data_IF_738104769161
#
_entry.id   IF_738104769161
#
_cell.length_a   1.000
_cell.length_b   1.000
_cell.length_c   1.000
_cell.angle_alpha   90.00
_cell.angle_beta   90.00
_cell.angle_gamma   90.00
#
_symmetry.space_group_name_H-M   'P 1'
#
loop_
_entity.id
_entity.type
_entity.pdbx_description
1 polymer ?
#
# COMPACT_ATOMS: atom_id res chain seq x y z
N UNK A 1 6.31 9.48 24.00
CA UNK A 1 6.11 9.61 22.64
C UNK A 1 7.07 8.48 22.22
N UNK A 2 6.80 8.08 20.74
CA UNK A 2 7.47 7.72 20.02
C UNK A 2 7.99 8.36 18.33
N UNK A 3 9.21 8.54 18.00
CA UNK A 3 9.72 8.79 16.73
C UNK A 3 10.25 8.16 15.97
N UNK A 4 9.69 7.29 14.75
CA UNK A 4 10.26 6.34 14.56
C UNK A 4 10.70 7.20 12.78
N UNK A 5 12.19 7.38 12.76
CA UNK A 5 12.61 8.17 11.68
C UNK A 5 12.66 7.77 10.16
N UNK A 6 12.27 5.96 10.33
CA UNK A 6 12.21 5.46 9.11
C UNK A 6 10.80 5.41 8.39
N UNK A 7 9.60 6.33 9.23
CA UNK A 7 8.10 6.07 9.42
C UNK A 7 8.02 7.43 9.65
N UNK A 8 9.42 8.74 9.19
CA UNK A 8 8.84 9.87 9.92
C UNK A 8 7.74 10.87 9.11
N UNK A 9 7.39 10.55 8.34
CA UNK A 9 6.62 11.20 7.03
C UNK A 9 5.36 11.04 7.51
N UNK A 10 4.79 10.10 7.90
CA UNK A 10 3.98 9.83 8.94
C UNK A 10 3.20 9.97 10.41
N UNK A 11 4.68 9.78 10.59
CA UNK A 11 4.09 10.24 12.13
C UNK A 11 4.45 11.92 12.23
N UNK A 12 4.59 12.27 11.63
CA UNK A 12 4.90 13.89 11.44
C UNK A 12 2.97 14.42 11.10
N UNK A 13 2.42 13.43 10.31
CA UNK A 13 0.91 14.05 9.99
C UNK A 13 -0.19 13.23 11.16
N UNK A 14 0.61 11.94 12.09
CA UNK A 14 -0.76 11.09 12.85
C UNK A 14 0.96 10.76 14.03
N UNK A 15 0.81 11.15 15.04
CA UNK A 15 1.78 10.38 15.98
C UNK A 15 1.45 9.19 16.88
N UNK A 16 -0.02 8.45 16.35
CA UNK A 16 0.18 7.58 16.69
C UNK A 16 -0.14 6.67 15.32
N UNK A 17 0.88 7.03 14.60
CA UNK A 17 0.85 5.99 13.39
C UNK A 17 1.99 4.63 13.49
N UNK A 18 1.01 3.64 13.21
CA UNK A 18 1.67 2.53 13.30
C UNK A 18 2.01 1.90 12.24
N UNK A 19 3.19 1.12 11.84
CA UNK A 19 3.53 1.24 10.30
C UNK A 19 2.84 -0.60 10.32
N UNK A 20 2.47 -0.59 9.07
CA UNK A 20 2.27 -2.43 8.79
C UNK A 20 3.74 -2.90 8.63
N UNK A 21 4.13 -2.42 7.78
CA UNK A 21 5.64 -3.03 7.27
C UNK A 21 7.22 -2.85 8.22
N UNK A 22 7.59 -3.42 8.65
CA UNK A 22 9.05 -3.09 9.29
C UNK A 22 9.99 -3.67 8.28
N UNK A 23 10.53 -3.13 8.09
CA UNK A 23 12.56 -3.25 6.82
C UNK A 23 12.94 -4.01 7.83
N UNK A 24 13.46 -5.25 7.21
CA UNK A 24 14.92 -6.12 7.83
C UNK A 24 16.08 -5.28 7.80
N UNK A 25 16.21 -4.59 8.97
CA UNK A 25 17.69 -3.73 9.00
C UNK A 25 17.74 -3.70 10.87
N UNK A 26 18.80 -3.49 11.66
CA UNK A 26 19.51 -3.23 12.89
C UNK A 26 18.63 -1.71 13.16
N UNK A 27 17.16 -2.15 14.35
CA UNK A 27 16.68 -1.38 14.76
C UNK A 27 17.83 -0.80 16.23
N UNK A 28 17.91 0.51 16.46
CA UNK A 28 18.13 0.68 17.46
C UNK A 28 16.90 1.87 17.78
N UNK A 29 16.62 2.07 19.34
CA UNK A 29 16.04 3.37 19.95
C UNK A 29 16.98 4.15 20.89
N UNK A 30 17.12 5.10 20.86
CA UNK A 30 17.35 6.25 21.68
C UNK A 30 16.85 7.24 22.31
N UNK A 31 16.87 7.22 23.73
CA UNK A 31 15.82 8.05 24.50
C UNK A 31 16.58 9.64 23.85
N UNK A 32 16.12 10.73 23.87
CA UNK A 32 16.53 11.95 23.57
C UNK A 32 15.70 12.94 24.37
N UNK A 33 15.91 13.77 24.72
CA UNK A 33 15.22 14.88 25.56
C UNK A 33 13.57 14.50 26.15
N UNK A 34 13.40 12.94 26.75
CA UNK A 34 12.10 12.41 26.73
C UNK A 34 11.54 11.94 25.55
N UNK A 35 11.62 12.07 24.40
CA UNK A 35 11.11 10.86 23.18
C UNK A 35 12.36 9.94 22.72
N UNK A 36 11.55 8.38 22.69
CA UNK A 36 12.24 7.22 21.93
C UNK A 36 12.14 7.66 20.61
N UNK A 37 13.33 7.87 20.38
CA UNK A 37 13.64 8.09 18.87
C UNK A 37 14.59 6.44 18.53
N UNK A 38 13.25 6.13 17.46
CA UNK A 38 13.45 4.60 16.18
C UNK A 38 14.77 5.24 15.49
N UNK A 39 15.66 4.99 15.29
CA UNK A 39 16.92 4.46 14.17
C UNK A 39 16.84 3.56 13.67
N UNK A 40 17.74 3.30 12.35
CA UNK A 40 18.29 1.89 11.97
C UNK A 40 19.50 2.11 11.29
N UNK A 41 20.55 1.47 11.42
CA UNK A 41 21.97 1.02 10.70
C UNK A 41 22.35 -0.12 9.73
N UNK A 42 22.69 -0.39 9.20
CA UNK A 42 23.07 -1.56 8.24
C UNK A 42 24.88 -2.09 8.62
N UNK A 43 25.74 -0.73 9.16
CA UNK A 43 26.66 -1.80 9.22
C UNK A 43 27.56 -0.66 10.26
N UNK A 44 28.75 -1.22 11.01
CA UNK A 44 29.61 0.00 11.39
C UNK A 44 30.92 -0.56 10.91
N UNK A 45 31.65 0.45 10.84
CA UNK A 45 33.06 -0.09 9.92
C UNK A 45 33.85 -0.02 11.11
N UNK A 46 34.59 -0.81 11.59
CA UNK A 46 35.43 -0.83 12.74
C UNK A 46 36.77 -0.04 12.32
N UNK A 47 36.94 -0.22 11.43
CA UNK A 47 38.32 0.45 10.67
C UNK A 47 38.12 2.20 10.43
N UNK A 48 36.99 2.70 9.80
CA UNK A 48 37.23 3.77 9.58
C UNK A 48 36.32 4.18 10.81
N UNK A 49 35.81 3.91 11.75
CA UNK A 49 34.83 4.09 12.91
C UNK A 49 33.61 5.22 12.32
N UNK A 50 33.06 4.07 11.19
CA UNK A 50 32.05 5.02 10.74
C UNK A 50 30.34 4.25 10.62
N UNK A 51 29.43 4.71 10.71
CA UNK A 51 28.00 3.96 10.63
C UNK A 51 27.69 4.01 9.53
N UNK A 52 27.20 3.15 8.93
CA UNK A 52 26.80 2.89 7.71
C UNK A 52 24.86 2.68 7.32
N UNK A 53 23.90 3.53 7.04
CA UNK A 53 23.06 3.36 6.65
C UNK A 53 22.49 3.72 5.43
N UNK A 54 21.44 3.01 4.82
CA UNK A 54 20.79 3.15 3.76
C UNK A 54 19.50 3.79 3.26
N UNK A 55 19.00 4.59 2.83
CA UNK A 55 18.06 5.18 2.59
C UNK A 55 17.59 5.50 0.88
N UNK A 56 15.78 5.03 0.49
CA UNK A 56 15.18 5.09 -0.10
C UNK A 56 15.01 6.38 -1.08
N UNK A 57 15.73 7.38 -1.61
CA UNK A 57 15.48 8.67 -1.43
C UNK A 57 16.72 9.20 -2.53
N UNK A 58 16.32 10.06 -3.96
CA UNK A 58 16.80 10.83 -5.02
C UNK A 58 18.08 11.70 -3.98
N UNK A 59 17.59 12.47 -2.77
CA UNK A 59 18.30 13.51 -2.52
C UNK A 59 17.97 13.42 -0.91
N UNK A 60 19.12 13.80 0.00
CA UNK A 60 18.85 14.00 1.07
C UNK A 60 18.18 15.21 1.51
N UNK A 61 17.17 14.57 2.58
CA UNK A 61 15.78 15.18 3.45
C UNK A 61 16.16 15.30 4.86
N UNK A 62 15.29 16.16 5.55
CA UNK A 62 15.78 16.94 6.97
C UNK A 62 15.90 15.56 7.39
N UNK A 63 14.84 14.63 7.67
CA UNK A 63 14.50 13.67 8.24
C UNK A 63 15.84 12.57 7.99
N UNK A 64 16.54 12.49 7.01
CA UNK A 64 17.60 11.90 7.37
C UNK A 64 18.70 12.49 7.94
N UNK A 65 18.69 13.58 8.11
CA UNK A 65 19.74 14.65 8.88
C UNK A 65 19.26 14.15 10.22
N UNK A 66 18.15 14.00 10.84
CA UNK A 66 17.78 13.50 11.93
C UNK A 66 18.18 11.99 12.36
N UNK A 67 18.26 11.31 11.41
CA UNK A 67 18.64 9.61 11.26
C UNK A 67 19.94 9.87 11.74
N UNK A 68 20.52 10.57 10.98
CA UNK A 68 22.20 10.64 11.18
C UNK A 68 22.98 11.28 12.62
N UNK A 69 22.01 12.09 13.15
CA UNK A 69 22.42 12.47 14.17
C UNK A 69 22.18 11.19 15.80
N UNK A 70 20.90 10.90 14.95
CA UNK A 70 20.32 9.88 16.24
C UNK A 70 21.32 8.68 16.35
N UNK A 71 21.46 8.20 14.90
CA UNK A 71 22.71 7.04 15.17
C UNK A 71 23.90 7.33 15.51
N UNK A 72 24.50 8.10 15.34
CA UNK A 72 25.77 8.80 16.17
C UNK A 72 25.54 8.71 17.41
N UNK A 73 24.50 9.92 18.16
CA UNK A 73 24.06 9.56 19.45
C UNK A 73 24.05 8.48 20.32
N UNK A 74 23.16 7.72 19.02
CA UNK A 74 23.37 6.03 19.80
C UNK A 74 24.76 5.53 20.48
N UNK A 75 25.90 5.50 19.31
CA UNK A 75 26.80 4.46 19.40
C UNK A 75 27.75 5.59 20.43
N UNK A 76 27.63 6.95 20.16
CA UNK A 76 28.08 7.40 21.06
C UNK A 76 28.10 7.01 22.63
N UNK A 77 26.73 7.28 23.34
CA UNK A 77 26.47 7.19 24.16
C UNK A 77 26.93 5.34 24.30
N UNK A 78 27.07 4.24 23.66
CA UNK A 78 27.61 3.24 23.75
C UNK A 78 29.13 3.43 23.76
N UNK A 79 29.89 3.83 23.87
CA UNK A 79 31.04 4.35 24.17
C UNK A 79 32.30 3.85 22.96
N UNK A 80 31.25 3.93 22.35
CA UNK A 80 32.34 3.84 20.60
C UNK A 80 32.52 5.45 19.60
N UNK A 81 33.90 5.14 19.39
CA UNK A 81 34.61 6.27 18.84
C UNK A 81 33.95 6.20 17.09
N UNK A 82 33.48 7.33 17.04
CA UNK A 82 32.60 7.37 15.77
C UNK A 82 33.58 8.91 15.24
N UNK A 83 33.82 8.37 13.79
CA UNK A 83 34.10 9.95 13.13
C UNK A 83 33.42 10.41 12.00
N UNK A 84 32.21 9.35 11.87
CA UNK A 84 31.11 10.25 10.56
C UNK A 84 30.36 8.80 10.68
N UNK A 85 29.54 9.10 9.45
CA UNK A 85 28.07 8.37 9.13
C UNK A 85 28.13 8.44 8.26
N UNK A 86 27.60 7.36 7.24
CA UNK A 86 27.57 7.02 5.39
C UNK A 86 26.51 6.78 5.58
N UNK A 87 25.68 8.01 4.21
CA UNK A 87 24.56 7.45 4.30
C UNK A 87 24.15 7.12 2.41
N UNK A 88 23.74 6.01 2.37
CA UNK A 88 23.51 5.38 1.02
C UNK A 88 22.44 5.70 0.73
N UNK A 89 21.88 6.36 -0.62
CA UNK A 89 21.07 7.05 -1.19
C UNK A 89 21.20 5.79 -2.18
N UNK A 90 19.69 6.34 -3.43
CA UNK A 90 19.61 5.49 -4.87
C UNK A 90 20.88 5.81 -5.67
N UNK A 91 21.59 6.80 -5.72
CA UNK A 91 22.51 6.65 -7.01
C UNK A 91 24.04 7.41 -6.29
N UNK A 92 24.12 7.10 -4.94
CA UNK A 92 25.16 8.16 -4.57
C UNK A 92 24.93 7.56 -3.30
N UNK A 93 26.45 8.02 -2.59
CA UNK A 93 26.63 7.60 -1.33
C UNK A 93 27.38 8.54 -0.47
N UNK A 94 26.99 8.72 0.64
CA UNK A 94 27.37 10.52 1.35
C UNK A 94 28.11 10.15 2.31
N UNK A 95 29.27 10.81 3.09
CA UNK A 95 30.20 10.60 4.14
C UNK A 95 29.29 11.87 4.97
N UNK A 96 29.68 12.18 6.30
CA UNK A 96 29.19 12.78 6.85
C UNK A 96 30.17 12.94 8.41
N UNK A 97 31.14 13.81 8.11
CA UNK A 97 32.31 14.14 9.57
C UNK A 97 31.15 14.01 10.77
N UNK A 98 31.48 13.76 11.88
CA UNK A 98 31.56 14.01 13.62
C UNK A 98 31.44 15.28 13.76
N UNK A 99 32.30 16.41 13.05
CA UNK A 99 31.86 18.06 13.24
C UNK A 99 31.14 18.21 12.61
N UNK A 100 29.96 17.66 11.52
CA UNK A 100 29.35 18.24 10.72
C UNK A 100 28.00 18.11 11.58
N UNK A 101 27.94 16.64 11.89
CA UNK A 101 27.09 16.35 12.94
C UNK A 101 26.56 17.02 14.09
N UNK A 102 27.59 16.93 14.57
CA UNK A 102 27.87 18.78 15.86
C UNK A 102 26.90 19.57 15.98
N UNK A 103 27.58 19.95 14.70
CA UNK A 103 26.86 21.68 14.14
C UNK A 103 25.31 21.15 13.72
N UNK A 104 24.88 19.93 13.12
CA UNK A 104 23.31 19.74 12.97
C UNK A 104 22.37 19.80 13.72
N UNK A 105 23.11 19.22 15.68
CA UNK A 105 22.32 18.87 16.32
C UNK A 105 21.48 19.47 17.29
N UNK A 106 21.52 21.02 16.81
CA UNK A 106 20.25 22.17 17.09
C UNK A 106 19.26 21.77 16.52
N UNK A 107 19.16 20.95 15.02
CA UNK A 107 17.53 21.03 14.37
C UNK A 107 17.21 19.81 14.68
N UNK A 108 17.96 18.69 15.07
CA UNK A 108 17.22 17.31 16.08
C UNK A 108 16.31 18.04 16.90
N UNK A 109 17.34 18.59 17.75
CA UNK A 109 16.63 19.33 19.28
C UNK A 109 14.95 20.35 19.09
N UNK A 110 15.09 20.81 17.58
CA UNK A 110 13.81 21.71 17.50
C UNK A 110 13.29 20.94 16.90
N UNK A 111 13.06 20.18 16.29
CA UNK A 111 12.30 18.92 15.75
C UNK A 111 11.56 18.27 16.72
N UNK A 112 12.62 17.68 18.06
CA UNK A 112 11.67 17.04 19.05
C UNK A 112 10.99 17.61 19.53
N UNK A 113 11.49 19.29 20.10
CA UNK A 113 10.44 20.11 20.74
C UNK A 113 9.10 20.50 20.04
N UNK A 114 8.97 20.60 18.79
CA UNK A 114 7.74 20.50 18.11
C UNK A 114 7.37 19.52 18.09
N UNK A 115 7.63 18.11 18.11
CA UNK A 115 7.39 16.56 18.37
C UNK A 115 6.35 16.66 19.33
N UNK A 116 6.97 16.94 20.62
CA UNK A 116 6.20 17.03 21.88
C UNK A 116 4.76 17.57 21.75
N UNK A 117 4.86 18.05 21.01
CA UNK A 117 3.26 19.45 20.52
C UNK A 117 2.11 18.13 20.50
N UNK A 118 1.67 17.31 21.38
CA UNK A 118 0.47 16.53 20.55
C UNK A 118 -0.87 17.05 19.74
N UNK A 119 -0.68 15.98 18.79
CA UNK A 119 -1.66 16.53 17.61
C UNK A 119 -3.20 15.87 17.72
N UNK A 120 -4.10 16.12 17.36
CA UNK A 120 -5.24 15.34 17.15
C UNK A 120 -5.52 14.38 16.05
N UNK A 121 -5.71 13.04 16.00
CA UNK A 121 -6.05 12.39 15.30
C UNK A 121 -6.55 13.04 13.97
N UNK A 122 -6.22 12.90 12.48
CA UNK A 122 -6.97 13.02 11.39
C UNK A 122 -6.88 11.47 10.51
N UNK A 123 -7.47 11.54 9.73
CA UNK A 123 -8.06 10.70 8.82
C UNK A 123 -7.08 11.27 7.66
N UNK A 124 -5.90 10.24 6.85
CA UNK A 124 -5.91 10.87 5.45
C UNK A 124 -4.92 9.71 4.59
N UNK A 125 -4.14 10.35 3.47
CA UNK A 125 -3.33 9.04 2.98
C UNK A 125 -2.26 8.22 3.62
N UNK A 126 -1.88 8.57 4.77
CA UNK A 126 -1.02 7.76 5.49
C UNK A 126 -1.47 6.61 6.29
N UNK A 127 -2.86 6.84 6.59
CA UNK A 127 -3.94 5.68 7.19
C UNK A 127 -3.75 4.38 6.50
N UNK A 128 -3.16 3.99 5.20
CA UNK A 128 -2.99 2.86 4.38
C UNK A 128 -1.94 2.42 4.79
N UNK A 129 -0.94 2.90 5.17
CA UNK A 129 0.33 2.30 5.86
C UNK A 129 0.21 2.22 7.70
N UNK A 130 -0.79 2.29 7.66
CA UNK A 130 -1.20 2.19 9.49
C UNK A 130 -1.64 0.68 9.90
N UNK A 131 -1.23 0.22 10.99
CA UNK A 131 -1.55 -1.08 11.60
C UNK A 131 -3.07 -0.97 12.00
N UNK A 132 -3.16 -0.11 12.57
CA UNK A 132 -4.82 0.71 13.58
C UNK A 132 -5.74 1.27 12.76
N UNK A 133 -5.56 1.53 11.42
CA UNK A 133 -6.32 2.05 10.26
C UNK A 133 -7.85 1.71 10.74
N UNK A 134 -8.00 0.77 10.81
CA UNK A 134 -9.39 0.23 10.74
C UNK A 134 -10.02 0.45 11.89
N UNK A 135 -9.26 0.43 13.16
CA UNK A 135 -10.05 0.98 14.26
C UNK A 135 -10.12 2.28 14.74
N UNK A 136 -9.33 3.32 14.28
CA UNK A 136 -9.52 4.57 13.94
C UNK A 136 -10.50 4.94 13.06
N UNK A 137 -10.36 4.52 12.08
CA UNK A 137 -11.89 4.79 11.21
C UNK A 137 -12.97 4.03 12.23
N UNK A 138 -13.40 3.27 12.59
CA UNK A 138 -14.63 2.77 13.34
C UNK A 138 -14.42 4.04 14.92
N UNK A 139 -13.60 4.36 15.08
CA UNK A 139 -13.85 5.58 15.72
C UNK A 139 -14.35 6.85 15.57
N UNK A 140 -13.82 7.15 14.20
CA UNK A 140 -14.10 8.31 13.61
C UNK A 140 -15.53 8.02 12.94
N UNK A 141 -15.93 7.15 12.55
CA UNK A 141 -17.61 7.18 12.35
C UNK A 141 -18.74 7.30 13.55
N UNK A 142 -18.07 6.58 14.55
CA UNK A 142 -18.75 7.29 15.50
C UNK A 142 -19.42 8.31 16.78
N UNK A 143 -18.16 9.23 16.40
CA UNK A 143 -18.01 10.37 16.90
C UNK A 143 -18.54 11.40 15.31
N UNK A 144 -19.40 10.67 14.47
CA UNK A 144 -20.18 11.02 13.51
C UNK A 144 -19.08 12.08 12.73
N UNK A 145 -17.97 11.72 12.49
CA UNK A 145 -16.66 12.18 11.42
C UNK A 145 -16.56 11.15 10.40
N UNK A 146 -17.58 11.43 9.52
CA UNK A 146 -17.60 10.41 7.62
C UNK A 146 -16.72 10.67 6.86
N UNK A 147 -15.52 11.31 7.26
CA UNK A 147 -14.83 11.37 6.34
C UNK A 147 -13.64 10.43 5.82
N UNK A 148 -14.25 9.38 6.48
CA UNK A 148 -12.89 7.88 6.19
C UNK A 148 -14.02 7.13 5.49
N UNK A 149 -15.65 7.67 5.05
CA UNK A 149 -16.32 7.00 4.19
C UNK A 149 -15.55 6.91 2.78
N UNK A 150 -15.41 5.90 2.05
CA UNK A 150 -15.07 5.96 0.52
C UNK A 150 -16.13 6.56 -0.46
N UNK A 151 -15.69 7.33 -0.99
CA UNK A 151 -16.82 8.50 -1.65
C UNK A 151 -16.80 9.49 -0.98
N UNK A 152 -16.78 10.09 0.27
CA UNK A 152 -16.84 11.33 0.91
C UNK A 152 -15.56 11.64 1.27
N UNK A 153 -15.45 12.76 0.22
CA UNK A 153 -14.51 13.81 0.10
C UNK A 153 -14.94 15.13 0.82
N UNK A 154 -14.29 16.11 0.89
CA UNK A 154 -14.45 17.69 1.44
C UNK A 154 -15.11 18.26 -0.20
N UNK A 155 -15.02 17.88 -1.20
CA UNK A 155 -15.59 18.32 -2.21
C UNK A 155 -16.99 17.76 -2.45
N UNK A 156 -16.87 16.56 -2.49
CA UNK A 156 -18.12 15.53 -2.17
C UNK A 156 -19.40 16.44 -1.42
N UNK A 157 -18.79 16.58 -0.12
CA UNK A 157 -19.46 17.22 1.03
C UNK A 157 -19.84 18.40 0.77
N UNK A 158 -18.88 19.35 -0.01
CA UNK A 158 -19.75 20.64 -0.71
C UNK A 158 -21.03 20.83 -1.88
N UNK A 159 -20.68 19.66 -2.93
CA UNK A 159 -22.16 19.12 -3.37
C UNK A 159 -23.37 19.14 -3.03
N UNK A 160 -22.94 17.96 -1.89
CA UNK A 160 -24.57 18.29 -0.93
C UNK A 160 -24.77 18.93 -0.36
N UNK A 161 -24.25 19.82 0.32
CA UNK A 161 -24.68 21.06 0.26
C UNK A 161 -25.50 22.01 -0.42
N UNK A 162 -25.29 22.66 -1.39
CA UNK A 162 -25.58 23.05 -2.49
C UNK A 162 -27.06 22.32 -2.77
N UNK A 163 -26.94 21.21 -2.77
CA UNK A 163 -27.91 20.49 -3.04
C UNK A 163 -29.31 20.26 -1.66
N UNK A 164 -28.66 20.92 -0.44
CA UNK A 164 -29.30 20.77 0.61
C UNK A 164 -29.53 19.45 1.25
N UNK A 165 -28.47 18.21 0.97
CA UNK A 165 -28.93 17.12 1.38
C UNK A 165 -27.34 16.75 2.96
N UNK A 166 -27.61 16.38 3.97
CA UNK A 166 -27.61 16.27 4.93
C UNK A 166 -27.21 14.43 4.60
N UNK A 167 -25.79 14.05 4.36
CA UNK A 167 -25.73 12.60 4.25
C UNK A 167 -26.02 11.62 5.57
N UNK A 168 -25.93 12.02 6.52
CA UNK A 168 -26.36 11.20 8.18
C UNK A 168 -27.76 11.21 7.97
N UNK A 169 -28.40 12.27 7.53
CA UNK A 169 -29.92 12.31 7.88
C UNK A 169 -30.50 11.03 6.37
N UNK A 170 -29.95 11.63 5.20
CA UNK A 170 -30.32 10.81 4.22
C UNK A 170 -30.06 9.54 4.57
N UNK A 171 -29.35 8.57 5.01
CA UNK A 171 -28.87 7.63 5.30
C UNK A 171 -30.15 7.18 6.59
N UNK A 172 -30.33 7.83 7.79
CA UNK A 172 -31.43 7.67 8.79
C UNK A 172 -32.58 7.29 8.70
N UNK A 173 -32.94 7.94 7.69
CA UNK A 173 -34.27 8.12 7.09
C UNK A 173 -34.32 7.20 6.06
N UNK A 174 -33.36 6.66 5.17
CA UNK A 174 -33.43 6.20 4.34
C UNK A 174 -34.12 6.60 2.98
N UNK A 175 -33.53 7.49 3.12
CA UNK A 175 -34.02 9.23 1.61
C UNK A 175 -32.91 8.43 0.59
N UNK A 176 -32.07 8.11 0.58
CA UNK A 176 -30.78 7.81 -0.16
C UNK A 176 -31.25 8.03 -2.12
N UNK A 177 -32.43 7.06 -1.96
CA UNK A 177 -33.04 7.19 -3.51
C UNK A 177 -33.90 8.53 -3.89
N UNK A 178 -34.17 9.12 -2.99
CA UNK A 178 -34.35 11.00 -3.33
C UNK A 178 -33.25 11.76 -3.61
N UNK A 179 -31.96 11.36 -3.25
CA UNK A 179 -30.72 12.19 -3.84
C UNK A 179 -29.97 11.38 -5.00
N UNK A 180 -29.75 12.51 -5.81
CA UNK A 180 -29.36 12.13 -7.50
C UNK A 180 -28.46 11.23 -7.78
N UNK A 181 -28.86 10.07 -8.52
CA UNK A 181 -27.81 8.75 -8.55
C UNK A 181 -26.45 9.00 -8.20
N UNK A 182 -26.03 10.06 -9.07
CA UNK A 182 -24.29 10.65 -9.19
C UNK A 182 -23.98 10.43 -7.69
N UNK A 183 -24.59 10.79 -7.03
CA UNK A 183 -24.46 11.38 -5.19
C UNK A 183 -24.78 9.90 -4.44
N UNK A 184 -25.72 8.81 -5.00
CA UNK A 184 -26.14 7.72 -3.78
C UNK A 184 -25.15 7.24 -3.32
N UNK A 185 -23.86 6.41 -4.15
CA UNK A 185 -23.05 5.48 -3.72
C UNK A 185 -22.39 5.67 -2.65
N UNK A 186 -21.55 6.88 -2.02
CA UNK A 186 -21.19 7.47 -1.01
C UNK A 186 -22.27 7.20 0.28
N UNK A 187 -23.38 7.80 -0.22
CA UNK A 187 -24.39 7.17 0.88
C UNK A 187 -24.55 5.82 1.19
N UNK A 188 -24.66 4.52 0.14
CA UNK A 188 -24.58 3.58 0.82
C UNK A 188 -23.45 3.08 1.17
N UNK A 189 -22.42 3.49 1.01
CA UNK A 189 -20.66 3.43 1.80
C UNK A 189 -21.28 3.75 3.15
N UNK A 190 -21.79 5.12 3.53
CA UNK A 190 -22.21 5.19 4.64
C UNK A 190 -23.09 4.65 5.64
N UNK A 191 -24.38 4.42 4.59
CA UNK A 191 -25.09 3.07 5.14
C UNK A 191 -24.81 1.75 5.49
N UNK A 192 -24.04 0.98 4.48
CA UNK A 192 -23.15 -0.16 5.16
C UNK A 192 -22.03 -0.16 5.95
N UNK A 193 -21.11 1.24 6.31
CA UNK A 193 -20.59 1.14 7.25
C UNK A 193 -21.36 1.34 8.74
N UNK A 194 -22.23 2.23 8.86
CA UNK A 194 -23.37 2.70 9.79
C UNK A 194 -24.24 1.08 10.27
N UNK A 195 -24.26 0.35 9.19
CA UNK A 195 -25.19 -0.74 9.79
C UNK A 195 -23.92 -2.26 9.76
N UNK A 196 -23.04 -2.09 9.61
CA UNK A 196 -22.43 -3.05 9.21
C UNK A 196 -22.41 -4.22 8.82
N UNK A 197 -23.21 -3.81 7.53
CA UNK A 197 -23.69 -4.87 6.33
C UNK A 197 -23.86 -4.86 4.76
N UNK A 198 -23.32 -5.51 4.03
CA UNK A 198 -24.04 -5.20 2.54
C UNK A 198 -24.36 -4.98 2.51
N UNK A 199 -24.48 -4.44 1.38
CA UNK A 199 -25.39 -3.48 0.58
C UNK A 199 -25.27 -3.98 -0.61
N UNK A 200 -26.38 -4.82 -1.83
CA UNK A 200 -26.35 -4.91 -2.84
C UNK A 200 -27.02 -3.89 -3.57
N UNK A 201 -26.67 -3.00 -4.09
CA UNK A 201 -27.33 -1.56 -4.85
C UNK A 201 -28.20 -2.33 -6.25
N UNK A 202 -27.23 -3.19 -6.71
CA UNK A 202 -27.54 -3.79 -7.82
C UNK A 202 -26.74 -5.09 -8.15
N UNK A 203 -27.35 -6.02 -9.19
CA UNK A 203 -26.79 -7.38 -8.94
C UNK A 203 -26.24 -7.49 -10.51
N UNK A 204 -25.30 -8.15 -10.59
CA UNK A 204 -24.45 -8.41 -11.76
C UNK A 204 -24.15 -9.78 -11.69
N UNK A 205 -23.80 -9.62 -13.30
CA UNK A 205 -23.13 -11.41 -13.70
C UNK A 205 -21.65 -11.86 -12.89
N UNK A 206 -21.48 -12.56 -12.55
CA UNK A 206 -20.33 -13.76 -11.86
C UNK A 206 -19.99 -14.62 -13.02
N UNK A 207 -18.80 -14.43 -13.78
CA UNK A 207 -18.49 -15.60 -14.48
C UNK A 207 -18.30 -17.00 -13.77
N UNK A 208 -19.79 -18.34 -14.35
CA UNK A 208 -19.11 -19.22 -13.91
C UNK A 208 -17.68 -20.41 -14.09
N UNK A 209 -16.67 -19.74 -14.89
CA UNK A 209 -15.47 -20.22 -15.47
C UNK A 209 -14.81 -18.92 -15.55
N UNK A 210 -13.39 -19.13 -14.46
CA UNK A 210 -12.63 -18.04 -14.47
C UNK A 210 -11.33 -18.14 -13.99
N UNK A 211 -10.47 -17.63 -14.87
CA UNK A 211 -8.65 -17.52 -14.02
C UNK A 211 -8.88 -16.08 -13.29
N UNK A 212 -8.09 -16.13 -12.51
CA UNK A 212 -7.66 -14.86 -11.58
C UNK A 212 -6.08 -14.17 -12.26
N UNK A 213 -5.88 -13.17 -12.63
CA UNK A 213 -4.70 -12.36 -12.76
C UNK A 213 -4.40 -11.57 -11.71
N UNK A 214 -2.81 -11.03 -11.78
CA UNK A 214 -2.83 -9.88 -10.76
C UNK A 214 -0.98 -10.26 -11.49
N UNK A 215 -0.65 -8.23 -11.51
CA UNK A 215 0.81 -8.31 -12.11
C UNK A 215 1.72 -7.46 -10.89
N UNK A 216 2.99 -7.54 -10.73
CA UNK A 216 3.89 -7.01 -10.15
C UNK A 216 5.07 -6.06 -11.23
N UNK A 217 4.97 -4.92 -10.77
CA UNK A 217 5.44 -4.09 -11.57
C UNK A 217 7.14 -3.23 -10.39
N UNK A 218 8.14 -3.09 -11.21
CA UNK A 218 9.05 -2.02 -10.86
C UNK A 218 9.53 -1.31 -12.15
N UNK A 219 9.11 0.04 -11.93
CA UNK A 219 8.85 0.85 -12.90
C UNK A 219 8.50 0.49 -14.29
N UNK A 220 9.27 0.56 -15.25
CA UNK A 220 8.62 -0.06 -16.48
C UNK A 220 8.50 -1.47 -16.90
N UNK A 221 9.26 -2.21 -15.76
CA UNK A 221 9.17 -3.70 -15.91
C UNK A 221 7.99 -4.52 -14.97
N UNK A 222 7.33 -5.39 -15.89
CA UNK A 222 6.38 -6.04 -15.30
C UNK A 222 7.42 -7.36 -14.59
N UNK A 223 7.49 -7.48 -13.66
CA UNK A 223 8.30 -8.77 -13.32
C UNK A 223 8.19 -10.03 -12.81
N UNK A 224 6.63 -10.39 -12.97
CA UNK A 224 5.78 -11.21 -12.06
C UNK A 224 4.52 -10.79 -12.48
N UNK A 225 3.85 -11.73 -13.49
CA UNK A 225 2.65 -11.75 -13.82
C UNK A 225 2.50 -13.20 -13.15
N UNK A 226 1.12 -13.22 -11.90
CA UNK A 226 0.39 -14.47 -11.43
C UNK A 226 -1.04 -14.80 -11.72
N UNK A 227 -1.00 -16.10 -12.21
CA UNK A 227 -1.91 -16.65 -12.19
C UNK A 227 -3.08 -17.59 -11.60
N UNK A 228 -3.93 -17.06 -11.36
CA UNK A 228 -4.52 -18.77 -10.58
C UNK A 228 -6.04 -19.31 -11.13
N UNK A 229 -5.73 -20.83 -11.71
CA UNK A 229 -6.44 -21.37 -12.29
C UNK A 229 -6.81 -22.55 -11.59
N UNK A 230 -8.12 -22.94 -11.51
CA UNK A 230 -8.61 -24.20 -10.74
C UNK A 230 -8.14 -24.37 -9.22
N UNK A 231 -7.70 -23.13 -8.70
CA UNK A 231 -7.27 -23.49 -7.57
C UNK A 231 -5.55 -23.67 -7.16
N UNK A 232 -4.65 -23.66 -8.44
CA UNK A 232 -3.70 -23.41 -9.05
C UNK A 232 -2.76 -22.26 -8.78
N UNK A 233 -2.13 -21.63 -8.41
CA UNK A 233 -1.33 -20.72 -8.38
C UNK A 233 -0.22 -20.63 -9.39
N UNK A 234 0.35 -20.31 -10.52
CA UNK A 234 1.16 -20.45 -11.15
C UNK A 234 2.03 -19.35 -11.27
N UNK A 235 3.53 -18.63 -11.16
CA UNK A 235 4.25 -17.73 -11.14
C UNK A 235 4.80 -17.69 -12.95
N UNK A 236 4.60 -16.22 -13.47
CA UNK A 236 5.45 -16.10 -14.59
C UNK A 236 6.59 -14.83 -14.60
N UNK A 237 7.94 -15.41 -14.13
CA UNK A 237 8.55 -14.20 -14.19
C UNK A 237 9.19 -14.24 -15.22
N UNK A 238 9.23 -12.62 -15.24
CA UNK A 238 10.37 -11.82 -16.10
C UNK A 238 11.60 -11.00 -15.50
N UNK A 239 12.05 -12.09 -14.73
CA UNK A 239 13.06 -10.86 -14.12
C UNK A 239 14.42 -11.15 -15.00
N UNK A 240 14.48 -11.66 -16.52
CA UNK A 240 15.37 -11.59 -17.21
C UNK A 240 14.76 -11.23 -18.71
N UNK A 241 15.21 -10.30 -19.05
CA UNK A 241 14.37 -9.46 -19.78
C UNK A 241 14.57 -9.80 -21.38
N UNK A 242 14.06 -10.87 -22.03
CA UNK A 242 13.52 -11.30 -22.99
C UNK A 242 11.95 -11.32 -22.92
N UNK A 243 11.69 -11.09 -24.23
CA UNK A 243 10.83 -11.07 -24.89
C UNK A 243 9.92 -12.26 -24.84
N UNK A 244 10.81 -13.23 -25.12
CA UNK A 244 9.91 -14.55 -25.40
C UNK A 244 9.08 -14.85 -24.04
N UNK A 245 9.37 -14.44 -22.71
CA UNK A 245 8.87 -15.10 -21.67
C UNK A 245 7.19 -14.48 -21.78
N UNK A 246 7.17 -13.06 -22.58
CA UNK A 246 5.90 -11.64 -22.44
C UNK A 246 5.05 -13.06 -23.75
N UNK A 247 5.96 -13.75 -24.30
CA UNK A 247 4.81 -14.05 -25.24
C UNK A 247 4.22 -15.37 -25.35
N UNK A 248 5.23 -15.97 -24.38
CA UNK A 248 4.48 -17.44 -23.33
C UNK A 248 3.79 -17.21 -22.73
N UNK A 249 3.64 -15.94 -21.98
CA UNK A 249 2.45 -15.77 -20.67
C UNK A 249 1.37 -15.35 -21.54
N UNK A 250 1.47 -14.74 -22.69
CA UNK A 250 0.31 -14.42 -23.43
C UNK A 250 -0.37 -15.58 -24.11
N UNK A 251 0.48 -16.19 -24.97
CA UNK A 251 0.34 -17.94 -25.02
C UNK A 251 -0.96 -18.44 -24.25
N UNK A 252 -0.22 -18.44 -22.92
CA UNK A 252 -0.73 -19.54 -21.95
C UNK A 252 -2.12 -18.68 -21.76
N UNK A 253 -2.11 -17.31 -21.04
CA UNK A 253 -3.68 -16.52 -20.93
C UNK A 253 -4.57 -16.47 -21.68
N UNK A 254 -3.83 -17.10 -23.09
CA UNK A 254 -5.14 -17.24 -24.40
C UNK A 254 -5.50 -18.31 -24.48
N UNK A 255 -4.50 -19.67 -23.92
CA UNK A 255 -5.05 -21.05 -24.31
C UNK A 255 -5.74 -21.39 -23.27
N UNK A 256 -6.31 -20.80 -22.25
CA UNK A 256 -7.64 -20.51 -21.20
C UNK A 256 -8.80 -20.60 -21.65
N UNK A 257 -9.13 -20.11 -22.55
CA UNK A 257 -10.33 -19.15 -23.38
C UNK A 257 -11.71 -18.86 -22.49
N UNK A 258 -10.81 -18.71 -20.65
CA UNK A 258 -11.87 -18.25 -19.78
C UNK A 258 -11.80 -16.76 -19.51
N UNK A 259 -13.05 -16.75 -18.65
CA UNK A 259 -12.94 -15.24 -18.01
C UNK A 259 -11.81 -14.79 -17.08
N UNK A 260 -11.37 -13.85 -17.46
CA UNK A 260 -9.98 -13.10 -17.03
C UNK A 260 -10.34 -11.79 -15.83
N UNK A 261 -10.57 -12.41 -14.32
CA UNK A 261 -11.38 -12.00 -13.27
C UNK A 261 -9.60 -10.96 -12.90
N UNK A 262 -10.16 -9.70 -12.52
CA UNK A 262 -8.45 -9.08 -11.96
C UNK A 262 -9.34 -8.14 -11.10
N UNK A 263 -8.54 -7.25 -10.43
CA UNK A 263 -9.03 -6.28 -9.55
C UNK A 263 -8.17 -5.25 -9.30
N UNK A 264 -8.62 -4.31 -10.40
CA UNK A 264 -8.16 -3.07 -10.77
C UNK A 264 -7.80 -3.24 -12.06
N UNK A 265 -8.53 -2.12 -13.78
CA UNK A 265 -8.23 -1.67 -14.76
C UNK A 265 -6.53 -1.88 -14.88
N UNK A 266 -5.82 -1.44 -14.15
CA UNK A 266 -4.53 -1.53 -14.13
C UNK A 266 -3.57 -2.57 -14.33
N UNK A 267 -4.25 -3.84 -14.46
CA UNK A 267 -3.63 -4.81 -14.41
C UNK A 267 -3.58 -5.40 -15.83
N UNK A 268 -4.62 -4.91 -16.84
CA UNK A 268 -4.52 -5.07 -17.82
C UNK A 268 -4.15 -3.77 -18.97
N UNK A 269 -4.01 -2.33 -18.01
CA UNK A 269 -3.09 -1.49 -18.82
C UNK A 269 -2.03 -1.73 -18.60
N UNK A 270 -1.13 -2.42 -17.76
CA UNK A 270 -0.14 -3.12 -18.16
C UNK A 270 0.21 -3.79 -19.22
N UNK A 271 -0.25 -4.86 -19.02
CA UNK A 271 -0.05 -5.71 -20.69
C UNK A 271 -0.17 -4.93 -21.66
N UNK A 272 -1.48 -3.44 -21.94
CA UNK A 272 -1.39 -2.80 -23.03
C UNK A 272 -0.41 -2.09 -23.64
N UNK A 273 0.25 -1.46 -22.22
CA UNK A 273 1.74 -0.53 -22.12
C UNK A 273 3.12 -1.95 -22.71
N UNK A 274 3.26 -2.61 -22.11
CA UNK A 274 4.12 -3.78 -22.38
C UNK A 274 4.04 -4.27 -24.00
N UNK A 275 3.17 -4.28 -24.19
CA UNK A 275 3.00 -5.41 -25.84
C UNK A 275 2.81 -3.88 -26.72
N UNK A 276 2.88 -2.72 -26.42
CA UNK A 276 3.11 -1.60 -27.46
C UNK A 276 3.44 -1.88 -28.38
N UNK A 277 4.45 -2.09 -28.09
CA UNK A 277 5.44 -1.90 -29.73
C UNK A 277 5.73 -3.26 -30.04
N UNK A 278 5.03 -4.17 -29.96
CA UNK A 278 5.35 -5.23 -30.14
C UNK A 278 4.47 -6.07 -31.26
N UNK A 279 4.18 -5.93 -32.13
CA UNK A 279 2.94 -5.85 -33.34
C UNK A 279 2.45 -7.54 -33.24
N UNK A 280 2.87 -8.70 -32.96
CA UNK A 280 2.54 -10.18 -33.42
C UNK A 280 1.92 -10.32 -31.85
N UNK A 281 2.18 -9.53 -30.67
CA UNK A 281 1.30 -9.79 -29.84
C UNK A 281 -0.24 -9.34 -29.48
N UNK A 282 -0.31 -8.33 -30.14
CA UNK A 282 -1.86 -7.78 -30.45
C UNK A 282 -2.89 -8.54 -30.34
N UNK A 283 -2.42 -9.75 -31.26
CA UNK A 283 -3.43 -10.76 -31.64
C UNK A 283 -4.30 -11.35 -30.32
N UNK A 284 -3.01 -11.30 -29.07
CA UNK A 284 -3.19 -12.31 -27.79
C UNK A 284 -4.00 -11.07 -26.85
N UNK A 285 -3.36 -10.08 -26.79
CA UNK A 285 -3.90 -8.79 -25.79
C UNK A 285 -5.21 -8.95 -26.59
N UNK A 286 -5.45 -8.49 -27.55
CA UNK A 286 -7.06 -8.03 -28.02
C UNK A 286 -8.10 -9.20 -27.33
N UNK A 287 -7.93 -10.63 -27.65
CA UNK A 287 -8.65 -11.03 -26.53
C UNK A 287 -8.39 -12.02 -25.58
N UNK A 288 -7.67 -11.72 -24.75
CA UNK A 288 -6.97 -11.10 -23.36
C UNK A 288 -8.10 -9.88 -22.89
N UNK A 289 -7.99 -8.82 -23.56
CA UNK A 289 -9.17 -7.57 -23.14
C UNK A 289 -10.43 -7.83 -23.24
N UNK A 290 -11.00 -8.45 -24.42
CA UNK A 290 -12.43 -8.81 -24.97
C UNK A 290 -13.22 -9.90 -23.41
N UNK A 291 -11.70 -10.73 -22.84
CA UNK A 291 -12.24 -11.58 -21.58
C UNK A 291 -11.64 -10.85 -20.20
N UNK A 292 -11.62 -9.75 -20.49
CA UNK A 292 -10.88 -8.96 -19.17
C UNK A 292 -12.51 -8.63 -18.10
N UNK A 293 -12.32 -9.23 -16.91
CA UNK A 293 -13.42 -8.94 -15.86
C UNK A 293 -12.94 -8.10 -15.02
N UNK A 294 -13.23 -6.77 -14.81
CA UNK A 294 -12.50 -5.89 -13.61
C UNK A 294 -13.59 -5.81 -12.52
N UNK A 295 -13.55 -6.74 -11.28
CA UNK A 295 -13.98 -6.86 -10.02
C UNK A 295 -13.96 -5.73 -9.14
N UNK A 296 -13.19 -5.06 -8.91
CA UNK A 296 -13.15 -3.64 -8.57
C UNK A 296 -14.51 -2.89 -9.16
N UNK A 297 -14.32 -2.84 -10.48
CA UNK A 297 -15.21 -2.02 -11.25
C UNK A 297 -16.74 -1.54 -10.71
N UNK A 298 -16.74 -3.59 -10.77
CA UNK A 298 -18.51 -4.09 -10.28
C UNK A 298 -18.57 -4.07 -9.10
N UNK A 299 -17.73 -4.01 -8.27
CA UNK A 299 -17.99 -3.74 -6.92
C UNK A 299 -18.18 -2.21 -6.62
N UNK A 300 -17.02 -1.23 -6.98
CA UNK A 300 -17.89 -0.25 -6.54
C UNK A 300 -18.62 0.60 -7.36
N UNK A 301 -19.41 0.30 -8.45
CA UNK A 301 -20.83 0.48 -8.47
C UNK A 301 -21.63 -0.20 -8.52
N UNK A 302 -21.55 -1.35 -7.89
CA UNK A 302 -22.74 -2.30 -7.44
C UNK A 302 -22.90 -2.78 -6.30
N UNK A 303 -21.99 -2.64 -5.39
CA UNK A 303 -22.09 -2.97 -4.20
C UNK A 303 -21.67 -2.28 -2.89
N UNK A 304 -21.92 -2.40 -1.67
CA UNK A 304 -21.46 -1.15 -0.91
C UNK A 304 -21.03 -2.17 0.15
N UNK A 305 -19.71 -2.65 0.80
CA UNK A 305 -19.22 -3.05 1.70
C UNK A 305 -18.47 -2.38 3.46
N UNK A 306 -18.99 -3.11 4.55
CA UNK A 306 -18.86 -2.49 5.50
C UNK A 306 -17.30 -1.62 5.99
N UNK A 307 -16.43 -1.31 4.79
CA UNK A 307 -14.77 -0.83 4.49
C UNK A 307 -14.70 0.75 4.79
N UNK A 308 -13.27 0.61 5.22
CA UNK A 308 -13.55 2.24 5.25
C UNK A 308 -12.26 2.36 3.68
N UNK A 309 -12.43 1.62 2.69
CA UNK A 309 -11.21 1.32 1.52
C UNK A 309 -11.68 0.36 1.24
N UNK A 310 -12.14 0.52 -0.41
CA UNK A 310 -11.97 -0.60 -1.22
C UNK A 310 -10.69 -1.37 -1.43
N UNK A 311 -9.85 -1.34 -1.16
CA UNK A 311 -8.23 -1.95 -1.16
C UNK A 311 -8.67 -3.90 -1.37
N UNK A 312 -7.63 -4.31 -2.36
CA UNK A 312 -8.30 -5.78 -2.17
C UNK A 312 -7.81 -6.44 -1.00
N UNK A 313 -6.93 -5.90 -0.07
CA UNK A 313 -6.73 -6.25 1.19
C UNK A 313 -7.67 -5.96 2.34
N UNK A 314 -8.66 -4.98 2.34
CA UNK A 314 -9.08 -4.66 3.60
C UNK A 314 -10.64 -4.64 3.33
N UNK A 315 -11.03 -5.39 1.67
CA UNK A 315 -11.98 -6.05 1.59
C UNK A 315 -12.10 -7.65 1.73
N UNK A 316 -10.62 -8.44 0.85
CA UNK A 316 -10.31 -9.40 1.49
C UNK A 316 -10.45 -9.80 3.05
N UNK A 317 -9.98 -9.19 3.69
CA UNK A 317 -10.10 -9.29 5.23
C UNK A 317 -11.87 -9.11 6.05
N UNK A 318 -12.16 -8.11 5.47
CA UNK A 318 -13.75 -8.02 5.50
C UNK A 318 -14.50 -9.61 5.27
N UNK A 319 -14.33 -10.12 4.22
CA UNK A 319 -14.45 -11.50 4.22
C UNK A 319 -14.06 -12.80 4.49
N UNK A 320 -12.85 -12.67 5.93
CA UNK A 320 -11.82 -13.45 6.46
C UNK A 320 -11.08 -14.11 5.33
N UNK A 321 -10.43 -13.55 4.51
CA UNK A 321 -9.42 -13.84 3.86
C UNK A 321 -7.96 -13.52 4.57
N UNK A 322 -6.99 -14.70 5.43
CA UNK A 322 -6.01 -14.62 5.93
C UNK A 322 -4.93 -14.51 4.93
N UNK A 323 -4.34 -13.44 4.88
CA UNK A 323 -2.86 -13.05 4.29
C UNK A 323 -1.64 -13.67 4.95
N UNK A 324 -1.13 -14.40 4.07
CA UNK A 324 0.36 -14.70 4.39
C UNK A 324 1.80 -13.45 4.71
N UNK A 325 1.04 -12.75 4.30
CA UNK A 325 2.23 -11.71 4.02
C UNK A 325 1.90 -10.81 4.36
N UNK A 326 2.81 -9.60 5.26
CA UNK A 326 2.44 -8.44 5.86
C UNK A 326 2.78 -7.24 4.78
N UNK A 327 3.28 -8.17 3.78
CA UNK A 327 3.47 -6.86 2.64
C UNK A 327 2.58 -6.14 2.11
N UNK A 328 2.67 -5.46 1.56
CA UNK A 328 1.68 -4.28 0.72
C UNK A 328 2.98 -3.61 -0.40
N UNK A 329 1.96 -3.11 -1.32
CA UNK A 329 2.81 -2.14 -2.66
C UNK A 329 4.11 -1.85 -2.79
N UNK A 330 3.96 -1.10 -1.32
CA UNK A 330 5.47 0.03 -1.35
C UNK A 330 6.60 -1.28 -0.87
N UNK A 331 5.96 -2.38 0.31
CA UNK A 331 6.81 -3.26 0.58
C UNK A 331 7.82 -4.25 -0.67
N UNK A 332 6.82 -4.30 -1.39
CA UNK A 332 7.19 -5.07 -2.80
C UNK A 332 8.46 -4.57 -3.56
N UNK A 333 8.39 -3.23 -3.18
CA UNK A 333 9.76 -2.23 -4.01
C UNK A 333 10.87 -2.56 -3.27
N UNK A 334 10.36 -2.47 -2.16
CA UNK A 334 11.90 -2.91 -1.26
C UNK A 334 12.41 -4.31 -1.37
N UNK A 335 11.54 -5.45 -1.15
CA UNK A 335 11.85 -6.77 -1.85
C UNK A 335 12.28 -6.81 -2.73
N UNK A 336 12.09 -6.60 -3.91
CA UNK A 336 12.24 -6.64 -4.99
C UNK A 336 13.66 -5.87 -5.02
N UNK A 337 14.06 -4.66 -4.80
CA UNK A 337 15.85 -4.19 -4.90
C UNK A 337 16.60 -5.08 -4.21
N UNK A 338 15.78 -5.93 -3.19
CA UNK A 338 17.04 -6.51 -2.42
C UNK A 338 17.28 -8.15 -3.09
N UNK A 339 16.32 -8.38 -3.33
CA UNK A 339 16.65 -9.57 -4.91
C UNK A 339 17.34 -8.94 -5.97
N UNK A 340 16.82 -8.04 -6.42
CA UNK A 340 18.31 -6.90 -7.11
C UNK A 340 19.75 -7.09 -6.54
N UNK A 341 19.93 -7.00 -5.49
CA UNK A 341 21.00 -7.16 -4.06
C UNK A 341 21.98 -7.97 -4.12
N UNK A 342 20.81 -9.49 -4.62
CA UNK A 342 21.59 -10.69 -3.96
C UNK A 342 20.49 -11.90 -2.91
N UNK A 343 19.78 -11.23 -2.70
CA UNK A 343 18.90 -11.92 -1.52
C UNK A 343 18.12 -12.23 -1.77
N UNK A 344 18.10 -13.50 -2.31
CA UNK A 344 16.92 -14.75 -3.10
C UNK A 344 15.92 -14.88 -2.65
N UNK A 345 15.56 -14.93 -1.18
CA UNK A 345 14.26 -14.90 -0.30
C UNK A 345 13.57 -14.05 -0.39
N UNK A 346 14.05 -12.86 -0.95
CA UNK A 346 12.80 -11.74 -1.38
C UNK A 346 12.15 -11.96 -2.33
N UNK A 347 12.53 -13.02 -3.46
CA UNK A 347 11.42 -13.04 -4.61
C UNK A 347 10.76 -13.71 -4.39
N UNK A 348 10.64 -15.03 -3.15
CA UNK A 348 9.73 -15.84 -2.69
C UNK A 348 8.52 -15.14 -2.23
N UNK A 349 9.18 -14.32 -0.87
CA UNK A 349 8.04 -13.13 -0.81
C UNK A 349 7.10 -12.55 -1.51
N UNK A 350 7.68 -12.17 -2.60
CA UNK A 350 7.10 -11.60 -3.50
C UNK A 350 6.35 -12.44 -4.06
N UNK A 351 6.38 -13.28 -4.53
CA UNK A 351 5.37 -14.57 -4.92
C UNK A 351 4.42 -14.82 -4.47
N UNK A 352 4.60 -14.91 -2.37
CA UNK A 352 3.04 -15.44 -2.10
C UNK A 352 2.57 -14.06 -1.63
N UNK A 353 3.22 -13.20 -1.60
CA UNK A 353 2.02 -11.61 -2.14
C UNK A 353 1.30 -11.88 -3.04
N UNK A 354 1.96 -11.80 -4.32
CA UNK A 354 1.10 -11.59 -5.70
C UNK A 354 0.30 -12.83 -5.79
N UNK A 355 0.42 -13.83 -4.83
CA UNK A 355 -0.58 -15.17 -4.72
C UNK A 355 -1.70 -15.11 -4.03
N UNK A 356 -1.63 -13.99 -2.45
CA UNK A 356 -2.29 -13.86 -1.66
C UNK A 356 -3.16 -13.26 -2.46
N UNK A 357 -2.79 -12.03 -3.47
CA UNK A 357 -3.79 -10.71 -4.01
C UNK A 357 -4.66 -12.00 -4.93
N UNK A 358 -3.83 -13.28 -6.03
CA UNK A 358 -5.02 -13.82 -6.77
C UNK A 358 -5.40 -14.64 -6.12
N UNK A 359 -5.28 -15.15 -5.13
CA UNK A 359 -6.31 -15.95 -3.99
C UNK A 359 -7.46 -15.38 -3.30
N UNK A 360 -6.77 -14.38 -2.70
CA UNK A 360 -8.07 -13.35 -2.20
C UNK A 360 -9.29 -12.44 -3.39
N UNK A 361 -8.81 -12.32 -4.57
CA UNK A 361 -9.92 -11.91 -5.58
C UNK A 361 -10.47 -12.98 -5.39
N UNK A 362 -10.01 -13.95 -5.82
CA UNK A 362 -11.10 -15.55 -6.12
C UNK A 362 -11.90 -15.41 -4.90
N UNK A 363 -11.26 -15.97 -3.46
CA UNK A 363 -12.60 -15.61 -2.77
C UNK A 363 -13.51 -14.58 -2.67
N UNK A 364 -12.77 -13.28 -2.99
CA UNK A 364 -14.01 -12.27 -3.39
C UNK A 364 -15.39 -12.43 -4.22
N UNK A 365 -14.77 -12.78 -5.31
CA UNK A 365 -15.68 -13.31 -6.18
C UNK A 365 -16.41 -14.34 -5.84
N UNK A 366 -15.78 -15.69 -5.32
CA UNK A 366 -17.13 -16.59 -4.71
C UNK A 366 -17.85 -15.63 -3.38
N UNK A 367 -17.65 -14.96 -2.49
CA UNK A 367 -18.12 -14.16 -1.50
C UNK A 367 -19.36 -13.38 -2.06
N UNK A 368 -19.01 -12.49 -3.41
CA UNK A 368 -20.12 -11.85 -3.75
C UNK A 368 -21.24 -12.97 -4.47
N UNK A 369 -20.72 -14.11 -5.26
CA UNK A 369 -21.76 -15.08 -5.89
C UNK A 369 -22.78 -15.39 -4.07
N UNK A 370 -22.17 -16.01 -3.82
CA UNK A 370 -23.06 -16.10 -2.24
C UNK A 370 -23.70 -15.13 -1.84
N UNK A 371 -23.59 -13.57 -1.74
CA UNK A 371 -24.68 -12.76 -1.57
C UNK A 371 -25.27 -12.23 -2.67
N UNK A 372 -25.14 -12.51 -4.19
CA UNK A 372 -25.83 -12.63 -4.73
C UNK A 372 -27.15 -13.81 -5.01
N UNK A 373 -26.81 -14.55 -4.73
CA UNK A 373 -28.02 -16.05 -4.39
C UNK A 373 -29.30 -14.87 -4.07
#
# INVERSE_FOLDING_TARGET
MKLDLLNYRNIKKCQSFVPIYKRPTNYIQLNYEGIDIIASYDDYDHRRKTIKFSRESRKLKLNHIYHIITVYLYFKNKGKEIRGVEVTLENKVHYFSERWILRKMPLLKKEIEQFKIPKERTPGNYCKFCKIKQQCHQEFIKKGDISVVPGISKSYLKLLREINVNPIKAVESNKIEQVPPQFRKPLYNLKSLLTNKPIIIEKFEIPKKYIVYDVETYRDLDFLHGILIKGKYKAFLNVENTDDNLERFLQFIDSTKEIIVHYDVYDIKRLQMITKNISHLYKYLYRIEDRSYDLYEKIQKNISLPVTSYSLKDISKYFGYKWQTDLNGYAIFIEYKNYLRGHKESLEKIIKYNEDDCRSTAMILEKLRELMK
#
